data_IF_517192000219
#
_entry.id   IF_517192000219
#
_cell.length_a   1.000
_cell.length_b   1.000
_cell.length_c   1.000
_cell.angle_alpha   90.00
_cell.angle_beta   90.00
_cell.angle_gamma   90.00
#
_symmetry.space_group_name_H-M   'P 1'
#
loop_
_entity.id
_entity.type
_entity.pdbx_description
1 polymer ?
#
# COMPACT_ATOMS: atom_id res chain seq x y z
N UNK A 1 -6.04 49.87 -19.18
CA UNK A 1 -6.78 50.02 -18.63
C UNK A 1 -7.36 48.56 -18.22
N UNK A 2 -7.54 48.86 -16.65
CA UNK A 2 -7.34 47.86 -16.05
C UNK A 2 -8.39 46.18 -15.90
N UNK A 3 -7.55 45.32 -16.19
CA UNK A 3 -8.43 44.46 -16.18
C UNK A 3 -8.75 44.09 -14.60
N UNK A 4 -9.29 44.05 -14.47
CA UNK A 4 -9.86 44.53 -13.06
C UNK A 4 -10.62 43.04 -12.26
N UNK A 5 -9.66 42.54 -11.26
CA UNK A 5 -9.56 42.13 -10.32
C UNK A 5 -11.19 41.52 -9.70
N UNK A 6 -11.79 40.49 -10.14
CA UNK A 6 -12.81 39.60 -9.35
C UNK A 6 -10.82 38.63 -8.15
N UNK A 7 -10.97 39.28 -7.86
CA UNK A 7 -9.89 38.56 -6.44
C UNK A 7 -11.36 37.70 -5.83
N UNK A 8 -11.48 36.82 -5.70
CA UNK A 8 -12.22 35.70 -4.63
C UNK A 8 -11.91 35.81 -3.54
N UNK A 9 -12.21 37.08 -2.77
CA UNK A 9 -11.70 37.34 -1.30
C UNK A 9 -12.52 36.27 -0.36
N UNK A 10 -11.46 35.73 0.09
CA UNK A 10 -12.15 35.04 1.64
C UNK A 10 -11.44 35.06 2.81
N UNK A 11 -12.43 35.23 3.59
CA UNK A 11 -11.46 35.98 4.70
C UNK A 11 -11.29 37.17 4.85
N UNK A 12 -11.19 38.03 3.74
CA UNK A 12 -10.87 39.03 3.70
C UNK A 12 -9.25 39.16 2.65
N UNK A 13 -9.06 37.63 2.54
CA UNK A 13 -7.58 37.39 2.09
C UNK A 13 -7.37 37.11 0.31
N UNK A 14 -6.54 37.23 -0.08
CA UNK A 14 -6.69 36.58 -1.66
C UNK A 14 -5.97 35.14 -1.94
N UNK A 15 -6.44 34.84 -2.56
CA UNK A 15 -6.08 33.13 -2.73
C UNK A 15 -4.82 33.42 -3.24
N UNK A 16 -3.75 32.67 -2.90
CA UNK A 16 -2.53 32.25 -3.13
C UNK A 16 -2.43 31.93 -5.05
N UNK A 17 -1.25 33.15 -5.44
CA UNK A 17 -1.23 33.47 -6.77
C UNK A 17 0.26 33.84 -6.90
N UNK A 18 1.05 33.91 -8.33
CA UNK A 18 1.58 35.37 -8.58
C UNK A 18 1.79 35.37 -9.78
N UNK A 19 1.18 36.18 -10.60
CA UNK A 19 0.98 36.79 -11.73
C UNK A 19 2.75 36.25 -12.57
N UNK A 20 3.47 36.58 -11.89
CA UNK A 20 5.07 37.06 -12.53
C UNK A 20 5.51 35.98 -12.64
N UNK A 21 5.23 34.20 -11.78
CA UNK A 21 5.66 33.05 -12.09
C UNK A 21 4.57 32.65 -13.43
N UNK A 22 3.20 33.14 -13.78
CA UNK A 22 2.55 32.46 -14.28
C UNK A 22 3.06 33.27 -15.81
N UNK A 23 3.25 34.41 -15.76
CA UNK A 23 3.69 35.05 -16.90
C UNK A 23 5.28 34.44 -17.41
N UNK A 24 6.11 34.19 -16.18
CA UNK A 24 7.35 33.35 -16.34
C UNK A 24 6.94 32.01 -17.08
N UNK A 25 6.36 31.02 -16.95
CA UNK A 25 6.28 29.85 -17.59
C UNK A 25 5.26 29.79 -19.02
N UNK A 26 4.43 30.80 -19.17
CA UNK A 26 3.91 30.97 -20.34
C UNK A 26 5.05 31.43 -21.20
N UNK A 27 5.85 32.48 -21.03
CA UNK A 27 6.47 33.37 -21.78
C UNK A 27 7.79 31.85 -22.15
N UNK A 28 8.68 31.43 -20.95
CA UNK A 28 9.26 30.45 -21.43
C UNK A 28 8.43 29.37 -22.37
N UNK A 29 7.78 28.67 -22.59
CA UNK A 29 6.70 27.91 -23.13
C UNK A 29 6.32 28.63 -24.94
N UNK A 30 6.40 30.11 -24.46
CA UNK A 30 5.99 31.19 -25.80
C UNK A 30 7.64 31.00 -26.67
N UNK A 31 8.70 30.89 -26.14
CA UNK A 31 10.00 31.22 -26.55
C UNK A 31 10.60 29.79 -26.68
N UNK A 32 9.94 28.77 -26.41
CA UNK A 32 10.91 27.41 -26.73
C UNK A 32 9.93 26.15 -26.25
N UNK A 33 8.70 26.29 -27.64
CA UNK A 33 7.53 25.71 -27.12
C UNK A 33 7.81 23.59 -26.93
N UNK A 34 9.20 23.60 -27.76
CA UNK A 34 9.54 22.29 -28.02
C UNK A 34 10.18 21.41 -26.81
N UNK A 35 10.63 22.27 -26.11
CA UNK A 35 11.79 21.53 -24.76
C UNK A 35 10.47 22.39 -23.50
N UNK A 36 10.24 23.27 -23.47
CA UNK A 36 9.39 23.80 -22.13
C UNK A 36 8.01 23.27 -21.81
N UNK A 37 6.83 23.50 -22.97
CA UNK A 37 5.54 22.82 -23.44
C UNK A 37 5.06 21.47 -22.72
N UNK A 38 6.00 20.52 -23.23
CA UNK A 38 5.88 18.84 -22.20
C UNK A 38 6.32 18.72 -20.45
N UNK A 39 7.45 19.50 -19.94
CA UNK A 39 7.92 19.58 -19.14
C UNK A 39 6.68 20.28 -18.01
N UNK A 40 6.09 21.42 -18.86
CA UNK A 40 5.19 22.18 -17.83
C UNK A 40 3.89 21.85 -18.41
N UNK A 41 3.29 20.76 -19.22
CA UNK A 41 2.15 19.70 -19.50
C UNK A 41 1.93 18.53 -18.29
N UNK A 42 3.38 18.35 -17.67
CA UNK A 42 3.93 17.18 -17.18
C UNK A 42 3.45 17.29 -15.65
N UNK A 43 3.09 18.78 -15.47
CA UNK A 43 3.10 19.12 -13.82
C UNK A 43 1.93 20.44 -13.30
N UNK A 44 1.81 21.07 -15.05
CA UNK A 44 0.74 22.22 -14.54
C UNK A 44 -0.63 21.64 -15.50
N UNK A 45 -1.98 21.81 -15.08
CA UNK A 45 -2.97 22.04 -15.75
C UNK A 45 -3.57 23.45 -15.96
N UNK A 46 -4.75 23.88 -16.54
CA UNK A 46 -4.63 24.62 -16.76
C UNK A 46 -5.66 25.86 -15.53
N UNK A 47 -6.17 24.56 -14.73
CA UNK A 47 -6.74 25.34 -13.25
C UNK A 47 -5.28 25.65 -12.49
N UNK A 48 -4.17 25.21 -12.68
CA UNK A 48 -3.11 25.63 -12.20
C UNK A 48 -2.66 26.95 -12.21
N UNK A 49 -3.04 27.78 -12.94
CA UNK A 49 -2.44 29.55 -13.21
C UNK A 49 -4.31 29.81 -12.57
N UNK A 50 -3.99 31.23 -12.12
CA UNK A 50 -5.04 31.61 -10.95
C UNK A 50 -5.88 32.67 -12.11
N UNK A 51 -5.14 33.55 -13.20
CA UNK A 51 -5.40 34.71 -14.08
C UNK A 51 -6.61 33.92 -15.17
N UNK A 52 -7.99 34.16 -15.71
CA UNK A 52 -8.58 33.61 -16.48
C UNK A 52 -7.78 33.72 -17.54
N UNK A 53 -7.23 34.61 -18.19
CA UNK A 53 -6.45 34.71 -18.99
C UNK A 53 -5.10 33.75 -19.65
N UNK A 54 -4.42 33.33 -18.33
CA UNK A 54 -3.29 32.67 -18.83
C UNK A 54 -3.63 31.09 -18.88
N UNK A 55 -5.22 30.59 -17.92
CA UNK A 55 -5.40 29.62 -17.87
C UNK A 55 -6.26 29.09 -19.64
N UNK A 56 -6.85 29.82 -20.23
CA UNK A 56 -7.21 30.04 -21.88
C UNK A 56 -5.69 29.80 -22.68
N UNK A 57 -4.70 30.74 -22.32
CA UNK A 57 -3.52 31.08 -22.67
C UNK A 57 -2.72 29.88 -22.97
N UNK A 58 -2.81 28.98 -21.72
CA UNK A 58 -2.54 27.72 -21.17
C UNK A 58 -2.98 26.33 -21.71
N UNK A 59 -4.31 26.70 -22.21
CA UNK A 59 -5.45 25.72 -22.69
C UNK A 59 -5.46 25.84 -24.31
N UNK A 60 -5.37 26.36 -24.90
CA UNK A 60 -4.41 26.90 -26.55
C UNK A 60 -3.30 26.67 -26.76
N UNK A 61 -2.17 26.74 -25.80
CA UNK A 61 -0.90 25.82 -26.21
C UNK A 61 -1.17 24.43 -26.06
N UNK A 62 -1.43 23.84 -25.63
CA UNK A 62 -1.92 22.57 -25.31
C UNK A 62 -2.54 22.27 -26.36
N UNK A 63 -3.13 22.74 -26.44
CA UNK A 63 -3.99 22.15 -27.87
C UNK A 63 -3.67 22.34 -29.34
N UNK A 64 -2.68 23.41 -29.41
CA UNK A 64 -1.71 23.49 -30.09
C UNK A 64 -0.98 22.44 -30.73
N UNK A 65 -0.10 22.22 -29.31
CA UNK A 65 0.68 21.08 -29.53
C UNK A 65 0.02 19.81 -29.61
N UNK A 66 -0.89 19.64 -29.31
CA UNK A 66 -1.94 18.30 -29.22
C UNK A 66 -1.89 17.82 -30.99
N UNK A 67 -2.40 18.95 -31.40
CA UNK A 67 -2.28 19.16 -33.31
C UNK A 67 -1.56 18.87 -34.00
N UNK A 68 0.00 18.63 -33.07
CA UNK A 68 1.26 19.10 -34.07
C UNK A 68 1.60 20.02 -34.41
N UNK A 69 1.13 21.41 -34.66
CA UNK A 69 1.25 22.78 -34.78
C UNK A 69 1.73 23.29 -33.43
N UNK A 70 3.10 24.04 -34.03
CA UNK A 70 4.28 24.78 -33.23
C UNK A 70 3.33 25.82 -32.74
N UNK A 71 3.55 25.94 -30.99
CA UNK A 71 2.56 27.34 -30.47
C UNK A 71 3.27 28.08 -29.98
N UNK A 72 3.82 28.89 -31.00
CA UNK A 72 4.31 30.10 -31.20
C UNK A 72 3.35 31.47 -30.74
N UNK A 73 4.09 32.53 -31.07
CA UNK A 73 2.96 34.17 -30.54
C UNK A 73 1.44 33.68 -31.73
N UNK A 74 2.26 33.55 -32.68
CA UNK A 74 1.03 34.04 -33.76
C UNK A 74 0.36 33.07 -34.08
N UNK A 75 0.50 31.46 -33.79
CA UNK A 75 -0.66 30.54 -33.94
C UNK A 75 -1.39 30.82 -32.42
N UNK A 76 -1.09 31.07 -31.29
CA UNK A 76 -1.81 31.60 -30.61
C UNK A 76 -3.00 32.45 -30.23
N UNK A 77 -2.41 34.06 -31.30
CA UNK A 77 -3.14 34.81 -31.48
C UNK A 77 -4.44 34.29 -32.34
N UNK A 78 -3.90 33.80 -34.15
CA UNK A 78 -4.85 33.04 -34.36
C UNK A 78 -5.54 32.31 -34.14
N UNK A 79 -4.96 31.01 -33.51
CA UNK A 79 -5.99 29.84 -32.76
C UNK A 79 -7.00 31.26 -31.61
N UNK A 80 -6.92 31.69 -30.87
CA UNK A 80 -7.35 32.49 -29.72
C UNK A 80 -8.89 33.20 -30.48
N UNK A 81 -8.24 33.92 -31.95
CA UNK A 81 -9.44 34.55 -33.10
C UNK A 81 -10.44 33.55 -33.17
N UNK A 82 -9.49 32.60 -33.61
CA UNK A 82 -10.72 31.63 -33.99
C UNK A 82 -11.92 31.33 -33.43
N UNK A 83 -11.22 31.16 -31.77
CA UNK A 83 -12.19 30.69 -30.71
C UNK A 83 -13.35 32.04 -30.33
N UNK A 84 -12.71 33.18 -30.65
CA UNK A 84 -13.58 33.81 -30.45
C UNK A 84 -12.93 34.80 -28.17
N UNK A 85 -12.02 34.37 -28.12
CA UNK A 85 -11.48 34.14 -26.92
C UNK A 85 -9.83 34.99 -26.57
N UNK A 86 -9.85 36.23 -27.68
CA UNK A 86 -8.93 36.92 -28.11
C UNK A 86 -9.29 38.29 -27.05
N UNK A 87 -9.97 38.78 -27.16
CA UNK A 87 -11.04 39.77 -25.85
C UNK A 87 -10.59 39.64 -24.38
N UNK A 88 -10.80 38.12 -24.13
CA UNK A 88 -10.99 37.93 -23.12
C UNK A 88 -9.30 37.07 -22.39
N UNK A 89 -8.59 37.13 -23.34
CA UNK A 89 -6.58 37.40 -22.66
C UNK A 89 -6.19 38.74 -22.49
N UNK A 90 -6.86 39.70 -23.43
CA UNK A 90 -6.46 41.36 -23.62
C UNK A 90 -5.82 41.65 -24.70
N UNK A 91 -6.57 40.92 -25.52
CA UNK A 91 -6.28 41.31 -27.00
C UNK A 91 -5.03 40.47 -27.37
N UNK A 92 -4.27 40.84 -29.07
CA UNK A 92 -3.47 40.24 -29.89
C UNK A 92 -1.98 40.64 -29.31
N UNK A 93 -1.94 41.63 -28.82
CA UNK A 93 -0.35 42.04 -27.96
C UNK A 93 -0.03 41.26 -26.71
N UNK A 94 -1.17 40.76 -26.06
CA UNK A 94 -1.00 40.13 -24.56
C UNK A 94 -0.08 38.57 -24.79
N UNK A 95 0.15 38.01 -25.68
CA UNK A 95 0.83 36.95 -25.76
C UNK A 95 2.15 37.53 -26.02
N UNK A 96 2.18 38.38 -27.01
CA UNK A 96 3.71 38.93 -27.42
C UNK A 96 4.28 39.69 -26.34
N UNK A 97 3.50 40.25 -25.25
CA UNK A 97 4.23 41.07 -24.02
C UNK A 97 4.59 40.17 -22.81
N UNK A 98 3.86 38.46 -23.09
CA UNK A 98 4.28 37.78 -22.21
C UNK A 98 5.75 37.28 -22.66
N UNK A 99 5.82 36.85 -24.03
CA UNK A 99 6.97 36.75 -24.34
C UNK A 99 8.45 37.33 -23.89
N UNK A 100 8.53 38.64 -23.99
CA UNK A 100 9.26 39.48 -23.99
C UNK A 100 9.36 40.25 -22.48
N UNK A 101 8.65 39.59 -21.30
CA UNK A 101 9.06 39.95 -20.22
C UNK A 101 9.75 38.27 -19.99
N UNK A 102 9.98 37.62 -20.15
CA UNK A 102 10.91 36.47 -19.50
C UNK A 102 12.25 36.63 -19.83
N UNK A 103 13.47 36.45 -19.21
CA UNK A 103 14.66 36.66 -19.65
C UNK A 103 15.29 35.44 -19.77
N UNK A 104 15.12 34.19 -19.63
CA UNK A 104 15.57 32.88 -19.38
C UNK A 104 14.30 31.18 -19.30
N UNK A 105 14.32 30.86 -20.59
CA UNK A 105 13.47 29.53 -20.35
C UNK A 105 13.63 28.47 -19.67
N UNK A 106 14.64 28.44 -18.59
CA UNK A 106 15.99 27.08 -18.43
C UNK A 106 15.11 27.09 -17.07
N UNK A 107 14.14 27.97 -16.56
CA UNK A 107 13.61 27.66 -15.38
C UNK A 107 12.24 27.01 -15.19
N UNK A 108 11.76 26.70 -16.30
CA UNK A 108 10.27 26.42 -16.58
C UNK A 108 9.58 25.57 -15.66
N UNK A 109 10.50 24.16 -15.13
CA UNK A 109 10.23 23.35 -13.84
C UNK A 109 10.13 23.60 -12.47
N UNK A 110 11.08 24.53 -12.33
CA UNK A 110 11.21 25.06 -11.16
C UNK A 110 10.15 26.09 -10.76
N UNK A 111 9.92 27.12 -11.68
CA UNK A 111 8.57 27.94 -11.56
C UNK A 111 6.94 27.16 -12.06
N UNK A 112 6.86 26.16 -12.66
CA UNK A 112 5.80 25.31 -12.70
C UNK A 112 5.50 24.21 -11.62
N UNK A 113 6.37 23.74 -10.79
CA UNK A 113 6.56 23.29 -9.62
C UNK A 113 5.77 24.16 -8.00
N UNK A 114 6.16 25.51 -8.52
CA UNK A 114 6.15 26.56 -7.97
C UNK A 114 4.06 27.61 -7.97
N UNK A 115 3.98 27.42 -9.24
CA UNK A 115 3.04 27.15 -9.76
C UNK A 115 1.76 26.44 -9.08
N UNK A 116 2.06 24.71 -9.27
CA UNK A 116 1.60 23.63 -8.91
C UNK A 116 0.77 24.04 -7.42
N UNK A 117 2.39 24.29 -6.66
CA UNK A 117 1.95 24.27 -5.01
C UNK A 117 0.73 25.44 -4.79
N UNK A 118 0.55 26.50 -4.97
CA UNK A 118 -0.01 27.75 -5.15
C UNK A 118 -1.90 26.85 -5.66
N UNK A 119 -1.60 26.14 -6.74
CA UNK A 119 -3.00 25.54 -6.92
C UNK A 119 -3.54 24.39 -5.59
N UNK A 120 -2.44 23.79 -5.81
CA UNK A 120 -2.75 22.68 -4.37
C UNK A 120 -3.36 23.55 -3.22
N UNK A 121 -2.83 24.70 -2.93
CA UNK A 121 -3.36 25.49 -1.58
C UNK A 121 -4.25 25.98 -1.58
N UNK A 122 -5.11 26.77 -3.13
CA UNK A 122 -6.26 26.97 -3.76
C UNK A 122 -7.35 26.10 -3.64
N UNK A 123 -7.02 25.00 -3.99
CA UNK A 123 -7.89 23.62 -3.38
C UNK A 123 -8.07 23.24 -2.25
N UNK A 124 -6.97 23.23 -1.26
CA UNK A 124 -7.14 22.75 -0.47
C UNK A 124 -7.94 23.79 0.92
N UNK A 125 -8.04 25.60 0.56
CA UNK A 125 -8.52 26.48 1.19
C UNK A 125 -10.22 26.34 0.13
N UNK A 126 -10.88 25.66 -0.98
CA UNK A 126 -11.70 25.62 -1.47
C UNK A 126 -12.47 24.42 -0.53
N UNK A 127 -11.64 23.49 -0.72
CA UNK A 127 -12.10 22.01 -0.04
C UNK A 127 -12.71 22.71 1.11
N UNK A 128 -11.83 23.46 2.04
CA UNK A 128 -11.79 23.75 3.57
C UNK A 128 -13.02 24.37 3.57
N UNK A 129 -13.59 25.01 2.62
CA UNK A 129 -14.58 26.31 2.84
C UNK A 129 -16.10 25.50 2.92
N UNK A 130 -16.05 24.33 1.91
CA UNK A 130 -17.26 23.10 1.26
C UNK A 130 -17.06 22.75 3.02
N UNK A 131 -16.37 22.15 3.98
CA UNK A 131 -16.21 21.64 4.81
C UNK A 131 -16.90 23.09 5.69
N UNK A 132 -16.41 24.01 6.02
CA UNK A 132 -16.88 25.04 7.15
C UNK A 132 -18.73 24.78 6.75
N UNK A 133 -18.64 25.12 5.50
CA UNK A 133 -20.49 25.00 5.19
C UNK A 133 -21.37 24.18 5.62
N UNK A 134 -20.71 22.92 5.68
CA UNK A 134 -21.80 21.55 5.29
C UNK A 134 -21.16 21.38 7.07
N UNK A 135 -20.37 21.84 7.67
CA UNK A 135 -20.30 21.92 9.26
C UNK A 135 -21.24 22.52 9.96
N UNK A 136 -21.68 23.73 9.58
CA UNK A 136 -22.56 24.72 10.13
C UNK A 136 -23.80 25.11 9.61
N UNK A 137 -24.13 23.78 8.37
CA UNK A 137 -25.53 23.54 8.01
C UNK A 137 -26.21 22.13 8.79
N UNK A 138 -25.35 21.70 9.63
CA UNK A 138 -26.01 20.73 10.30
C UNK A 138 -26.83 20.01 9.70
N UNK A 139 -26.59 19.49 8.66
CA UNK A 139 -27.42 18.52 7.51
C UNK A 139 -27.49 17.50 7.36
N UNK A 140 -25.51 17.03 7.78
CA UNK A 140 -25.27 15.34 7.45
C UNK A 140 -24.57 15.47 9.24
N UNK A 141 -24.81 14.20 9.76
CA UNK A 141 -23.86 13.62 10.60
C UNK A 141 -22.32 14.04 10.59
N UNK A 142 -22.10 14.00 11.92
CA UNK A 142 -20.81 14.58 11.95
C UNK A 142 -19.65 13.50 11.23
N UNK A 143 -20.05 12.30 11.52
CA UNK A 143 -18.92 11.48 10.89
C UNK A 143 -19.52 11.01 9.38
N UNK A 144 -20.41 11.64 8.79
CA UNK A 144 -20.44 11.61 7.31
C UNK A 144 -19.58 12.55 6.93
N UNK A 145 -19.95 13.94 7.62
CA UNK A 145 -19.00 14.89 7.32
C UNK A 145 -17.40 15.08 7.19
N UNK A 146 -16.94 14.15 8.55
CA UNK A 146 -15.60 13.58 8.94
C UNK A 146 -14.65 12.65 7.40
N UNK A 147 -15.75 12.06 7.08
CA UNK A 147 -15.52 10.22 5.88
C UNK A 147 -15.17 11.46 4.47
N UNK A 148 -16.57 13.05 3.99
CA UNK A 148 -16.11 13.56 3.16
C UNK A 148 -15.07 14.43 3.42
N UNK A 149 -14.42 15.28 4.33
CA UNK A 149 -13.33 15.72 4.68
C UNK A 149 -12.00 14.83 4.37
N UNK A 150 -11.84 13.69 4.52
CA UNK A 150 -10.94 12.70 4.20
C UNK A 150 -11.14 12.31 3.08
N UNK A 151 -12.00 12.04 2.18
CA UNK A 151 -12.08 11.97 0.93
C UNK A 151 -11.71 12.82 0.33
N UNK A 152 -11.68 14.37 0.50
CA UNK A 152 -11.61 15.50 0.14
C UNK A 152 -10.08 15.92 0.00
N UNK A 153 -9.57 15.51 0.64
CA UNK A 153 -7.87 15.58 1.33
C UNK A 153 -7.56 14.48 0.79
N UNK A 154 -8.02 13.66 0.77
CA UNK A 154 -7.04 12.59 -0.13
C UNK A 154 -7.11 12.35 -2.06
N UNK A 155 -7.83 13.49 -2.12
CA UNK A 155 -7.95 13.41 -3.78
C UNK A 155 -7.46 14.59 -4.18
N UNK A 156 -6.87 15.82 -3.23
CA UNK A 156 -6.06 16.58 -3.44
C UNK A 156 -4.94 16.28 -3.36
N UNK A 157 -4.12 15.26 -2.60
CA UNK A 157 -3.17 14.36 -2.73
C UNK A 157 -2.70 13.07 -3.94
N UNK A 158 -3.93 12.87 -4.44
CA UNK A 158 -3.53 11.54 -5.22
C UNK A 158 -3.31 12.84 -6.46
N UNK A 159 -3.70 13.72 -6.53
CA UNK A 159 -3.38 14.99 -7.61
C UNK A 159 -1.77 14.77 -7.88
N UNK A 160 -0.84 14.48 -6.92
CA UNK A 160 0.25 15.02 -6.36
C UNK A 160 0.91 13.50 -6.91
N UNK A 161 0.02 12.86 -6.93
CA UNK A 161 0.47 10.87 -7.15
C UNK A 161 0.00 10.55 -8.18
N UNK A 162 -0.54 11.16 -9.00
CA UNK A 162 -0.90 10.71 -10.75
C UNK A 162 0.51 10.27 -11.68
N UNK A 163 0.80 9.11 -12.11
CA UNK A 163 1.55 8.59 -12.73
C UNK A 163 2.99 9.28 -13.04
N UNK A 164 3.86 9.79 -12.63
CA UNK A 164 5.11 9.72 -13.66
C UNK A 164 5.34 8.67 -14.17
N UNK A 165 5.31 9.07 -15.91
CA UNK A 165 6.12 7.95 -16.50
C UNK A 165 7.70 8.09 -16.34
N UNK A 166 8.60 7.20 -15.67
CA UNK A 166 9.48 7.03 -15.40
C UNK A 166 10.43 6.55 -16.62
N UNK A 167 11.28 7.11 -17.11
CA UNK A 167 12.15 6.28 -18.28
C UNK A 167 13.19 5.61 -17.61
N UNK A 168 13.55 4.65 -18.24
CA UNK A 168 14.28 2.93 -18.13
C UNK A 168 15.58 3.80 -17.41
N UNK A 169 15.80 4.97 -18.39
CA UNK A 169 17.25 5.63 -16.55
C UNK A 169 16.97 5.40 -15.74
N UNK A 170 15.86 6.28 -15.21
CA UNK A 170 15.55 6.92 -13.94
C UNK A 170 15.53 5.45 -13.19
N UNK A 171 14.63 4.70 -13.72
CA UNK A 171 14.37 3.29 -13.28
C UNK A 171 15.72 2.06 -12.78
N UNK A 172 16.39 2.57 -13.89
CA UNK A 172 17.81 1.85 -14.02
C UNK A 172 18.66 2.62 -13.28
N UNK A 173 18.85 3.63 -12.39
CA UNK A 173 19.46 4.83 -11.70
C UNK A 173 19.05 4.48 -10.14
N UNK A 174 17.88 4.35 -9.92
CA UNK A 174 17.36 4.15 -8.84
C UNK A 174 17.63 2.43 -8.68
N UNK A 175 17.55 2.04 -9.22
CA UNK A 175 17.76 0.36 -8.95
C UNK A 175 19.57 0.31 -8.51
N UNK A 176 20.62 0.97 -9.42
CA UNK A 176 21.32 0.87 -9.70
C UNK A 176 22.34 1.48 -8.29
N UNK A 177 21.72 2.79 -7.55
CA UNK A 177 21.89 3.54 -6.73
C UNK A 177 21.80 2.79 -5.22
N UNK A 178 20.48 2.15 -5.40
CA UNK A 178 19.93 0.86 -4.02
C UNK A 178 20.66 -0.23 -3.97
N UNK A 179 21.66 -0.10 -5.34
CA UNK A 179 22.59 -1.61 -5.16
C UNK A 179 23.65 -1.29 -4.66
N UNK A 180 24.76 0.17 -4.92
CA UNK A 180 25.68 0.51 -4.56
C UNK A 180 25.94 1.30 -3.41
N UNK A 181 24.50 1.57 -2.78
CA UNK A 181 24.43 1.69 -1.29
C UNK A 181 25.12 0.71 -0.30
N UNK A 182 24.00 -0.53 -0.85
CA UNK A 182 24.67 -1.58 -0.40
C UNK A 182 26.20 -2.51 -0.22
N UNK A 183 26.77 -2.32 -0.84
CA UNK A 183 28.14 -3.11 -1.46
C UNK A 183 29.34 -2.33 -0.12
N UNK A 184 29.39 -3.24 1.19
CA UNK A 184 30.23 -2.94 2.03
C UNK A 184 31.10 -4.02 1.75
N UNK A 185 32.77 -3.76 2.12
CA UNK A 185 33.53 -4.79 1.80
C UNK A 185 33.50 -4.42 3.69
N UNK A 186 33.55 -5.84 3.74
CA UNK A 186 33.61 -6.79 5.20
C UNK A 186 35.21 -6.57 5.43
N UNK A 187 35.47 -7.32 6.90
CA UNK A 187 36.68 -7.00 7.49
C UNK A 187 37.54 -7.87 6.69
N UNK A 188 37.24 -9.09 6.02
CA UNK A 188 37.96 -10.14 5.66
C UNK A 188 38.58 -9.39 3.68
N UNK A 189 38.21 -8.17 3.64
CA UNK A 189 38.16 -8.01 2.05
C UNK A 189 37.21 -8.59 1.31
N UNK A 190 36.28 -9.09 1.52
CA UNK A 190 35.40 -9.95 0.20
C UNK A 190 33.84 -8.78 0.38
N UNK A 191 33.76 -8.49 -0.80
CA UNK A 191 32.27 -8.13 -0.99
C UNK A 191 31.10 -8.42 -0.31
N UNK A 192 30.38 -8.09 1.05
CA UNK A 192 29.14 -8.46 1.13
C UNK A 192 28.02 -7.84 0.57
N UNK A 193 28.02 -8.53 -0.21
CA UNK A 193 26.65 -7.94 -0.67
C UNK A 193 25.09 -8.18 0.04
N UNK A 194 25.24 -7.16 0.75
CA UNK A 194 23.80 -7.02 1.57
C UNK A 194 22.26 -6.58 0.62
N UNK A 195 22.33 -7.46 -0.55
CA UNK A 195 21.01 -6.69 -1.01
C UNK A 195 19.93 -6.32 -0.36
N UNK A 196 19.86 -5.68 0.71
CA UNK A 196 18.70 -5.74 1.96
C UNK A 196 17.40 -5.09 1.02
N UNK A 197 17.92 -3.77 0.32
CA UNK A 197 16.65 -2.92 -0.30
C UNK A 197 16.07 -3.69 -0.95
N UNK A 198 16.46 -4.58 -1.98
CA UNK A 198 15.83 -5.22 -2.91
C UNK A 198 15.27 -6.99 -2.29
N UNK A 199 16.21 -7.07 -1.19
CA UNK A 199 15.41 -8.60 -0.58
C UNK A 199 13.85 -8.20 0.39
N UNK A 200 13.08 -8.83 0.24
CA UNK A 200 11.73 -8.20 1.05
C UNK A 200 11.92 -8.11 2.88
N UNK A 201 11.00 -8.13 3.66
CA UNK A 201 10.96 -8.36 4.85
C UNK A 201 11.22 -9.83 5.33
N UNK A 202 12.01 -10.36 6.01
CA UNK A 202 12.47 -11.68 6.73
C UNK A 202 11.25 -11.90 7.53
N UNK A 203 10.51 -12.94 7.60
CA UNK A 203 9.59 -14.43 7.45
C UNK A 203 10.03 -14.22 9.09
N UNK A 204 11.16 -14.40 9.45
CA UNK A 204 11.60 -15.18 10.63
C UNK A 204 12.08 -17.02 10.31
N UNK A 205 11.78 -17.45 9.29
CA UNK A 205 11.69 -18.46 9.25
C UNK A 205 12.74 -18.76 7.83
N UNK A 206 14.12 -19.20 7.96
CA UNK A 206 15.04 -19.05 6.83
C UNK A 206 15.14 -19.75 5.41
N UNK A 207 14.13 -20.68 5.95
CA UNK A 207 13.78 -21.74 4.53
C UNK A 207 12.69 -20.90 3.79
N UNK A 208 11.81 -20.46 4.32
CA UNK A 208 10.56 -19.50 3.90
C UNK A 208 11.37 -18.18 2.87
N UNK A 209 12.21 -17.63 3.88
CA UNK A 209 12.98 -16.36 3.25
C UNK A 209 13.77 -16.65 2.44
N UNK A 210 14.60 -17.87 2.45
CA UNK A 210 15.67 -18.30 0.91
C UNK A 210 14.54 -18.52 -0.08
N UNK A 211 13.22 -19.02 -0.08
CA UNK A 211 12.94 -19.16 -1.31
C UNK A 211 11.79 -17.99 -1.66
N UNK A 212 11.19 -17.01 -0.85
CA UNK A 212 10.95 -16.29 -0.90
C UNK A 212 11.81 -14.82 -1.56
N UNK A 213 13.18 -14.80 -1.31
CA UNK A 213 13.58 -13.30 -1.20
C UNK A 213 12.75 -12.17 -0.15
N UNK A 214 12.20 -13.19 1.57
CA UNK A 214 11.35 -12.16 1.83
C UNK A 214 10.13 -11.69 1.42
N UNK A 215 9.29 -11.10 2.13
CA UNK A 215 7.84 -10.81 2.11
C UNK A 215 8.39 -8.94 1.17
N UNK A 216 8.23 -9.39 -0.13
CA UNK A 216 8.71 -8.38 -0.92
C UNK A 216 7.40 -6.25 -0.71
N UNK A 217 8.23 -5.28 -0.87
CA UNK A 217 7.07 -3.93 -0.85
C UNK A 217 6.09 -4.38 -2.10
N UNK A 218 5.08 -4.22 -1.59
CA UNK A 218 4.05 -3.77 -2.54
C UNK A 218 3.37 -4.92 -3.05
N UNK A 219 4.21 -6.34 -2.79
CA UNK A 219 3.14 -7.63 -2.42
C UNK A 219 1.86 -8.02 -1.62
N UNK A 220 0.85 -9.03 -2.14
CA UNK A 220 0.00 -9.35 -1.57
C UNK A 220 0.30 -11.07 -1.56
N UNK A 221 0.53 -11.40 -0.60
CA UNK A 221 0.66 -12.52 -0.07
C UNK A 221 -0.62 -13.46 0.68
N UNK A 222 -0.93 -14.22 -0.29
CA UNK A 222 -2.09 -15.53 0.42
C UNK A 222 -1.46 -16.14 1.59
N UNK A 223 -1.98 -16.43 2.38
CA UNK A 223 -1.93 -17.88 3.58
C UNK A 223 -3.14 -18.44 3.47
N UNK A 224 -3.29 -19.64 2.75
CA UNK A 224 -4.65 -20.50 2.32
C UNK A 224 -4.64 -21.34 3.12
N UNK A 225 -5.60 -22.23 3.71
CA UNK A 225 -6.12 -23.26 4.47
C UNK A 225 -7.31 -23.62 4.92
N UNK A 226 -7.75 -24.83 5.25
CA UNK A 226 -8.72 -25.01 5.85
C UNK A 226 -8.79 -24.72 7.46
N UNK A 227 -9.93 -24.50 7.83
CA UNK A 227 -10.73 -24.14 9.70
C UNK A 227 -9.69 -25.06 10.25
N UNK A 228 -9.17 -24.97 11.38
CA UNK A 228 -8.41 -25.58 11.91
C UNK A 228 -6.62 -25.91 12.10
N UNK A 229 -6.17 -25.49 10.71
CA UNK A 229 -5.25 -25.75 10.22
C UNK A 229 -4.02 -25.37 11.15
N UNK A 230 -4.15 -24.39 11.15
CA UNK A 230 -3.18 -23.08 11.99
C UNK A 230 -3.14 -22.01 11.21
N UNK A 231 -3.83 -21.59 10.39
CA UNK A 231 -3.45 -19.81 9.43
C UNK A 231 -3.22 -19.15 10.26
N UNK A 232 -3.99 -18.35 11.63
CA UNK A 232 -4.20 -17.34 11.96
C UNK A 232 -2.64 -17.49 13.32
N UNK A 233 -2.54 -18.78 13.72
CA UNK A 233 -1.51 -19.00 14.49
C UNK A 233 -0.25 -18.58 13.89
N UNK A 234 0.26 -18.94 12.07
CA UNK A 234 1.47 -19.00 11.27
C UNK A 234 1.70 -17.27 11.18
N UNK A 235 -0.13 -16.75 11.11
CA UNK A 235 0.10 -14.71 10.76
C UNK A 235 1.11 -14.66 12.00
N UNK A 236 0.68 -14.47 13.09
CA UNK A 236 0.58 -14.50 14.90
C UNK A 236 2.38 -14.48 14.78
N UNK A 237 2.68 -15.53 14.46
CA UNK A 237 3.98 -16.37 14.08
C UNK A 237 4.64 -15.28 13.58
N UNK A 238 4.70 -14.80 12.62
CA UNK A 238 5.59 -13.99 11.53
C UNK A 238 5.10 -12.92 12.00
N UNK A 239 3.93 -12.39 12.93
CA UNK A 239 3.85 -10.96 13.22
C UNK A 239 4.87 -10.73 14.71
N UNK A 240 5.19 -11.53 15.25
CA UNK A 240 6.35 -11.72 16.19
C UNK A 240 7.32 -12.09 16.01
N UNK A 241 7.74 -12.96 15.09
CA UNK A 241 9.19 -12.60 15.03
C UNK A 241 9.83 -11.25 13.64
N UNK A 242 8.88 -10.53 13.28
CA UNK A 242 9.29 -9.55 12.42
C UNK A 242 9.15 -8.59 13.64
N UNK A 243 8.31 -8.16 14.76
CA UNK A 243 8.11 -7.37 15.62
C UNK A 243 9.32 -7.41 16.35
N UNK A 244 9.65 -8.92 16.55
CA UNK A 244 11.28 -9.10 17.73
C UNK A 244 12.39 -8.02 16.85
N UNK A 245 11.99 -7.98 15.65
CA UNK A 245 13.44 -7.63 15.25
C UNK A 245 13.55 -5.71 15.01
N UNK A 246 12.30 -5.16 15.66
CA UNK A 246 12.25 -3.77 15.46
C UNK A 246 11.28 -3.38 14.87
N UNK A 247 10.83 -4.13 13.88
CA UNK A 247 9.99 -3.51 12.73
C UNK A 247 8.39 -3.59 12.96
N UNK A 248 7.50 -2.85 12.55
CA UNK A 248 6.87 -2.46 12.98
C UNK A 248 5.49 -3.21 12.20
N UNK A 249 4.25 -3.70 12.92
CA UNK A 249 3.52 -4.50 12.30
C UNK A 249 2.09 -4.42 12.55
N UNK A 250 1.02 -4.11 11.52
CA UNK A 250 -0.20 -3.94 12.06
C UNK A 250 -1.04 -4.78 11.43
N UNK A 251 -1.97 -5.36 12.65
CA UNK A 251 -3.07 -6.81 11.99
C UNK A 251 -4.18 -5.97 12.21
N UNK A 252 -5.46 -6.58 11.32
CA UNK A 252 -6.93 -6.29 11.18
C UNK A 252 -7.32 -7.96 11.67
N UNK A 253 -7.96 -8.48 12.59
CA UNK A 253 -8.51 -9.29 13.25
C UNK A 253 -9.83 -8.99 13.07
N UNK A 254 -10.39 -9.76 12.22
CA UNK A 254 -11.99 -9.57 11.57
C UNK A 254 -12.74 -11.29 12.15
N UNK A 255 -11.61 -12.03 12.75
CA UNK A 255 -12.44 -12.91 13.39
C UNK A 255 -12.06 -13.66 15.19
N UNK A 256 -11.20 -12.48 15.43
CA UNK A 256 -10.50 -13.02 16.89
C UNK A 256 -10.49 -11.13 17.76
N UNK A 257 -10.80 -11.25 19.17
CA UNK A 257 -10.77 -10.05 19.50
C UNK A 257 -9.04 -10.13 19.68
N UNK A 258 -8.47 -8.41 20.28
CA UNK A 258 -7.59 -8.52 20.64
C UNK A 258 -6.67 -9.23 22.02
N UNK A 259 -7.51 -9.41 23.01
CA UNK A 259 -7.56 -10.33 23.87
C UNK A 259 -6.66 -11.57 23.89
N UNK A 260 -7.69 -12.54 22.76
CA UNK A 260 -7.36 -13.60 22.42
C UNK A 260 -6.29 -14.21 21.55
N UNK A 261 -5.89 -12.48 20.76
CA UNK A 261 -4.79 -12.66 19.89
C UNK A 261 -3.34 -12.26 20.56
N UNK A 262 -3.83 -11.54 21.87
CA UNK A 262 -2.46 -11.24 23.40
C UNK A 262 -2.30 -12.83 23.79
N UNK A 263 -3.54 -13.60 24.21
CA UNK A 263 -3.21 -14.53 24.77
C UNK A 263 -2.87 -15.96 23.97
N UNK A 264 -2.84 -15.76 22.47
CA UNK A 264 -2.12 -16.38 21.83
C UNK A 264 -0.58 -16.10 21.48
N UNK A 265 -0.53 -15.28 21.50
CA UNK A 265 1.31 -14.43 21.11
C UNK A 265 1.62 -14.77 22.69
N UNK A 266 1.50 -14.58 23.46
CA UNK A 266 1.49 -14.66 25.51
C UNK A 266 1.96 -16.50 25.06
N UNK A 267 0.96 -17.41 24.90
CA UNK A 267 1.27 -18.65 24.64
C UNK A 267 2.00 -19.48 24.02
N UNK A 268 2.37 -18.58 22.50
CA UNK A 268 4.00 -18.66 22.05
C UNK A 268 5.02 -18.12 22.66
N UNK A 269 5.11 -17.21 23.56
CA UNK A 269 6.13 -16.97 23.95
C UNK A 269 6.38 -17.60 24.92
N UNK A 270 5.56 -17.68 26.25
CA UNK A 270 5.65 -17.97 27.41
C UNK A 270 6.21 -19.72 27.81
N UNK A 271 6.04 -20.35 26.48
CA UNK A 271 5.91 -21.87 26.43
C UNK A 271 4.58 -22.67 26.91
N UNK A 272 4.11 -21.91 27.82
CA UNK A 272 2.61 -22.16 28.40
C UNK A 272 1.42 -22.68 27.69
N UNK A 273 1.11 -23.29 27.60
CA UNK A 273 -0.66 -24.32 26.69
C UNK A 273 -1.62 -23.06 26.83
N UNK A 274 -1.94 -22.72 25.50
CA UNK A 274 -2.86 -21.89 25.73
C UNK A 274 -4.49 -21.97 25.88
N UNK A 275 -4.29 -23.11 26.27
CA UNK A 275 -5.80 -23.55 27.35
C UNK A 275 -5.62 -23.67 28.82
N UNK A 276 -4.25 -23.33 29.23
CA UNK A 276 -4.13 -23.07 30.39
C UNK A 276 -4.03 -21.78 31.06
N UNK A 277 -3.44 -21.45 30.25
CA UNK A 277 -3.32 -19.56 30.27
C UNK A 277 -4.95 -18.69 29.67
N UNK A 278 -5.66 -19.62 28.59
CA UNK A 278 -7.40 -19.50 29.10
C UNK A 278 -8.04 -19.81 30.18
N UNK A 279 -7.89 -21.02 30.70
CA UNK A 279 -8.26 -21.24 32.23
C UNK A 279 -7.53 -20.83 33.62
N UNK A 280 -6.60 -20.07 33.40
CA UNK A 280 -5.84 -19.05 34.56
C UNK A 280 -5.34 -19.91 35.22
N UNK A 281 -4.65 -21.06 34.77
CA UNK A 281 -4.25 -22.12 35.58
C UNK A 281 -2.96 -22.37 35.50
N UNK A 282 -2.62 -21.11 36.33
CA UNK A 282 -0.92 -21.05 36.97
C UNK A 282 -0.50 -21.57 38.06
N UNK A 283 1.12 -21.64 37.97
CA UNK A 283 1.86 -22.22 39.43
C UNK A 283 1.90 -20.66 39.75
N UNK A 284 3.10 -20.42 40.58
CA UNK A 284 3.92 -19.06 40.73
C UNK A 284 5.05 -18.94 39.83
N UNK A 285 5.47 -19.91 39.30
CA UNK A 285 6.38 -20.08 38.38
C UNK A 285 6.23 -19.73 37.19
N UNK A 286 5.16 -19.93 36.78
CA UNK A 286 4.50 -19.98 35.90
C UNK A 286 4.00 -18.51 35.26
N UNK A 287 3.35 -17.87 36.69
CA UNK A 287 2.73 -16.55 36.70
C UNK A 287 4.08 -15.71 36.02
N UNK A 288 5.09 -15.62 37.17
CA UNK A 288 6.54 -14.97 36.90
C UNK A 288 7.16 -15.08 35.52
N UNK A 289 7.32 -16.31 34.30
CA UNK A 289 7.51 -16.33 33.29
C UNK A 289 6.65 -15.33 32.72
N UNK A 290 5.02 -15.15 32.95
CA UNK A 290 3.96 -14.74 32.19
C UNK A 290 4.11 -13.37 32.16
N UNK A 291 4.76 -12.73 33.20
CA UNK A 291 4.74 -11.20 33.54
C UNK A 291 6.14 -10.83 32.55
N UNK A 292 7.05 -12.18 32.72
CA UNK A 292 8.47 -11.79 32.15
C UNK A 292 8.01 -11.46 30.67
N UNK A 293 7.32 -12.67 29.79
CA UNK A 293 6.71 -12.18 28.33
C UNK A 293 6.02 -10.91 28.24
N UNK A 294 5.08 -10.59 29.42
CA UNK A 294 4.61 -9.92 29.10
C UNK A 294 5.23 -8.56 28.70
N UNK A 295 6.01 -8.16 29.66
CA UNK A 295 6.98 -6.98 29.92
C UNK A 295 7.67 -6.78 28.32
N UNK A 296 8.20 -8.07 28.06
CA UNK A 296 8.93 -8.42 26.50
C UNK A 296 8.06 -7.79 25.60
N UNK A 297 6.59 -8.16 25.41
CA UNK A 297 5.72 -8.39 24.03
C UNK A 297 5.31 -6.72 24.12
N UNK A 298 5.23 -6.38 25.58
CA UNK A 298 4.69 -4.70 26.02
C UNK A 298 5.50 -3.66 24.77
N UNK A 299 6.46 -4.27 24.59
CA UNK A 299 7.90 -3.21 23.98
C UNK A 299 7.39 -3.52 22.23
N UNK A 300 7.21 -4.51 21.84
CA UNK A 300 6.88 -4.58 20.19
C UNK A 300 6.25 -3.95 20.00
N UNK A 301 6.06 -3.25 18.61
CA UNK A 301 5.62 -2.58 17.49
C UNK A 301 4.39 -3.27 16.95
N UNK A 302 3.80 -4.03 17.68
CA UNK A 302 2.57 -4.47 17.37
C UNK A 302 1.16 -3.97 17.18
N UNK A 303 0.33 -3.48 16.15
CA UNK A 303 -0.95 -2.85 16.02
C UNK A 303 -1.83 -3.35 15.67
N UNK A 304 -2.69 -4.15 16.83
CA UNK A 304 -3.67 -4.97 16.37
C UNK A 304 -5.19 -3.91 16.38
N UNK A 305 -6.33 -4.47 15.60
CA UNK A 305 -7.60 -3.66 15.12
C UNK A 305 -8.32 -4.57 14.93
N UNK A 306 -9.37 -5.40 16.49
CA UNK A 306 -9.98 -6.12 15.90
C UNK A 306 -11.47 -5.80 15.96
N UNK A 307 -11.93 -4.67 15.16
CA UNK A 307 -12.99 -4.53 14.19
C UNK A 307 -13.55 -5.34 13.36
N UNK A 308 -14.93 -5.98 13.51
CA UNK A 308 -15.33 -6.90 13.25
C UNK A 308 -16.20 -6.99 11.75
N UNK A 309 -16.66 -5.46 11.45
CA UNK A 309 -16.79 -5.61 10.39
C UNK A 309 -16.48 -4.46 9.33
N UNK A 310 -15.20 -4.76 8.69
CA UNK A 310 -14.40 -3.85 7.76
C UNK A 310 -14.77 -4.21 6.54
N UNK A 311 -15.23 -3.33 5.59
CA UNK A 311 -15.11 -3.27 4.19
C UNK A 311 -14.09 -2.68 3.66
N UNK A 312 -13.52 -2.96 2.42
CA UNK A 312 -12.45 -2.65 1.77
C UNK A 312 -11.63 -1.43 1.86
N UNK A 313 -12.61 -0.05 1.87
CA UNK A 313 -12.51 1.18 2.07
C UNK A 313 -12.03 1.36 3.51
N UNK A 314 -13.07 0.90 4.15
CA UNK A 314 -12.51 1.10 5.85
C UNK A 314 -11.01 0.69 6.27
N UNK A 315 -10.78 -0.01 5.32
CA UNK A 315 -9.66 -1.22 5.75
C UNK A 315 -8.44 -0.46 5.40
N UNK A 316 -8.77 0.45 4.05
CA UNK A 316 -7.78 0.70 3.62
C UNK A 316 -7.43 2.32 4.49
N UNK A 317 -8.38 3.25 3.89
CA UNK A 317 -8.35 4.18 5.27
C UNK A 317 -7.44 4.42 6.78
N UNK A 318 -7.95 2.82 7.44
CA UNK A 318 -7.31 2.63 8.78
C UNK A 318 -5.99 1.90 8.45
N UNK A 319 -5.74 1.37 7.23
CA UNK A 319 -3.80 1.07 7.04
C UNK A 319 -3.18 2.17 6.80
N UNK A 320 -3.84 3.39 5.70
CA UNK A 320 -3.07 4.49 5.69
C UNK A 320 -3.11 5.05 6.94
N UNK A 321 -4.04 5.58 7.72
CA UNK A 321 -3.65 5.97 9.33
C UNK A 321 -2.78 5.18 10.15
N UNK A 322 -2.86 3.97 10.30
CA UNK A 322 -1.51 2.86 10.68
C UNK A 322 -0.26 3.48 10.74
N UNK A 323 0.32 3.21 9.08
CA UNK A 323 1.26 3.84 8.27
C UNK A 323 1.49 4.74 8.56
N UNK A 324 0.54 5.86 8.27
CA UNK A 324 1.06 7.28 8.32
C UNK A 324 1.56 7.37 10.24
N UNK A 325 1.08 6.63 11.51
CA UNK A 325 1.11 7.10 13.00
C UNK A 325 2.26 6.01 13.09
N UNK A 326 2.23 4.69 12.94
CA UNK A 326 3.43 4.04 13.29
C UNK A 326 4.81 3.61 12.69
N UNK A 327 4.41 4.14 11.25
CA UNK A 327 5.51 3.62 10.01
C UNK A 327 5.47 1.79 9.93
N UNK A 328 4.14 1.30 10.06
CA UNK A 328 4.29 -0.21 9.95
C UNK A 328 4.74 -0.68 8.40
N UNK A 329 5.53 -1.84 8.75
CA UNK A 329 6.55 -2.22 7.85
C UNK A 329 5.72 -3.18 7.06
N UNK A 330 4.72 -3.71 7.54
CA UNK A 330 3.77 -5.37 7.23
C UNK A 330 2.37 -4.96 7.86
N UNK A 331 1.15 -5.16 6.92
CA UNK A 331 0.28 -5.51 7.31
C UNK A 331 -0.42 -6.84 7.52
N UNK A 332 -1.44 -7.69 8.21
CA UNK A 332 -1.75 -8.48 7.93
C UNK A 332 -3.25 -8.48 8.28
N UNK A 333 -3.75 -9.54 7.55
CA UNK A 333 -6.08 -9.36 7.28
C UNK A 333 -6.22 -11.04 8.12
N UNK A 334 -6.81 -10.99 9.16
CA UNK A 334 -7.58 -12.34 9.20
C UNK A 334 -8.96 -12.49 9.66
N UNK A 335 -9.63 -12.48 8.47
CA UNK A 335 -8.74 -13.26 7.01
C UNK A 335 -10.58 -12.74 6.56
N UNK A 336 -10.10 -12.40 5.05
CA UNK A 336 -10.80 -11.55 3.84
C UNK A 336 -12.42 -12.06 3.91
N UNK A 337 -12.66 -13.49 3.72
CA UNK A 337 -14.05 -14.01 3.66
C UNK A 337 -14.59 -13.24 4.69
N UNK A 338 -14.70 -12.47 5.85
CA UNK A 338 -15.52 -11.88 6.82
C UNK A 338 -15.01 -10.83 6.41
N UNK A 339 -14.41 -9.83 5.27
CA UNK A 339 -14.75 -8.60 4.81
C UNK A 339 -16.16 -8.53 4.10
N UNK A 340 -16.68 -7.30 4.29
CA UNK A 340 -17.79 -7.10 2.98
C UNK A 340 -17.26 -6.22 2.15
N UNK A 341 -18.12 -6.47 0.52
CA UNK A 341 -17.89 -5.25 -0.19
C UNK A 341 -18.97 -4.17 -0.50
N UNK A 342 -18.34 -3.42 -1.21
CA UNK A 342 -18.70 -1.85 -0.70
C UNK A 342 -20.48 -1.86 -0.93
N UNK A 343 -20.68 -2.95 -1.60
CA UNK A 343 -22.62 -3.08 -1.63
C UNK A 343 -22.98 -4.61 -1.21
N UNK A 344 -23.20 -4.38 0.22
CA UNK A 344 -23.75 -6.21 0.63
C UNK A 344 -24.69 -6.68 0.20
N UNK A 345 -24.89 -7.89 -0.59
CA UNK A 345 -26.23 -8.43 -0.60
C UNK A 345 -26.46 -7.93 -2.33
N UNK A 346 -26.08 -7.02 -3.19
CA UNK A 346 -26.43 -6.62 -4.80
C UNK A 346 -25.41 -7.17 -5.28
N UNK A 347 -24.21 -7.52 -5.42
CA UNK A 347 -23.11 -8.23 -5.90
C UNK A 347 -23.28 -9.51 -5.32
N UNK A 348 -22.86 -10.51 -6.20
CA UNK A 348 -22.91 -12.06 -6.23
C UNK A 348 -21.47 -12.22 -4.80
N UNK A 349 -21.19 -13.24 -4.48
CA UNK A 349 -19.86 -13.40 -2.65
C UNK A 349 -18.95 -12.96 -4.29
N UNK A 350 -18.63 -13.86 -5.74
CA UNK A 350 -17.30 -13.35 -6.09
C UNK A 350 -16.77 -12.75 -6.78
N UNK A 351 -17.82 -11.64 -6.71
CA UNK A 351 -17.83 -9.93 -7.29
C UNK A 351 -17.22 -9.48 -5.94
N UNK A 352 -17.73 -9.38 -4.63
CA UNK A 352 -17.06 -9.08 -3.12
C UNK A 352 -15.78 -9.36 -3.11
N UNK A 353 -15.38 -10.76 -3.20
CA UNK A 353 -14.01 -11.07 -3.03
C UNK A 353 -13.00 -10.62 -4.19
N UNK A 354 -13.45 -10.28 -5.57
CA UNK A 354 -12.65 -9.73 -6.47
C UNK A 354 -12.84 -8.44 -5.85
N UNK A 355 -13.73 -7.41 -5.52
CA UNK A 355 -13.26 -6.08 -5.30
C UNK A 355 -12.02 -6.31 -3.88
N UNK A 356 -12.54 -6.98 -2.86
CA UNK A 356 -11.71 -7.05 -1.67
C UNK A 356 -10.21 -7.76 -2.15
N UNK A 357 -10.08 -8.41 -2.96
CA UNK A 357 -8.97 -8.93 -3.60
C UNK A 357 -7.76 -7.52 -3.74
N UNK A 358 -8.64 -7.10 -5.30
CA UNK A 358 -8.10 -5.88 -5.81
C UNK A 358 -7.80 -4.50 -5.02
N UNK A 359 -8.81 -4.41 -3.81
CA UNK A 359 -8.70 -3.18 -2.91
C UNK A 359 -7.26 -3.79 -1.72
N UNK A 360 -6.79 -4.91 -1.50
CA UNK A 360 -5.84 -5.54 -0.74
C UNK A 360 -4.32 -5.22 -1.41
N UNK A 361 -4.88 -5.68 -2.97
CA UNK A 361 -3.80 -5.53 -3.53
C UNK A 361 -2.92 -4.00 -3.92
N UNK A 362 -4.23 -3.08 -3.94
CA UNK A 362 -4.03 -1.89 -3.77
C UNK A 362 -3.24 -1.21 -3.32
N UNK A 363 -3.72 -1.66 -1.71
CA UNK A 363 -3.04 -0.93 -0.10
C UNK A 363 -1.67 -1.62 -0.46
N UNK A 364 -1.42 -2.58 -0.55
CA UNK A 364 0.17 -2.98 -0.76
C UNK A 364 1.03 -2.48 -1.73
N UNK A 365 0.68 -2.07 -2.46
CA UNK A 365 0.98 -1.14 -3.67
C UNK A 365 1.40 0.14 -3.38
N UNK A 366 0.11 0.87 -2.86
CA UNK A 366 0.08 2.63 -2.43
C UNK A 366 1.17 2.85 -0.90
N UNK A 367 0.87 1.78 -0.23
CA UNK A 367 2.08 2.05 0.96
C UNK A 367 3.29 1.73 0.43
N UNK A 368 3.47 0.73 -0.30
CA UNK A 368 4.91 0.33 -0.39
C UNK A 368 5.17 -0.61 0.24
N UNK A 369 4.32 -1.37 1.12
CA UNK A 369 4.32 -2.47 2.17
C UNK A 369 4.19 -3.80 1.92
N UNK A 370 4.86 -4.83 2.27
CA UNK A 370 3.80 -6.45 2.02
C UNK A 370 3.00 -6.43 2.73
N UNK A 371 1.47 -7.33 2.08
CA UNK A 371 0.08 -7.32 2.88
C UNK A 371 0.28 -8.85 2.86
N UNK A 372 0.13 -9.49 3.94
CA UNK A 372 -0.70 -10.71 4.31
C UNK A 372 -1.62 -11.01 4.57
N UNK A 373 -2.73 -11.77 3.42
CA UNK A 373 -3.94 -11.86 3.86
C UNK A 373 -4.46 -13.51 3.73
N UNK A 374 -5.11 -13.47 5.10
CA UNK A 374 -5.84 -15.08 5.18
C UNK A 374 -7.01 -15.48 4.34
N UNK A 375 -6.83 -16.65 3.62
CA UNK A 375 -7.97 -17.10 2.98
C UNK A 375 -8.42 -18.63 3.14
N UNK A 376 -9.82 -18.70 3.35
CA UNK A 376 -9.99 -20.45 3.85
C UNK A 376 -10.39 -20.80 2.25
N UNK A 377 -9.90 -22.58 2.13
CA UNK A 377 -9.95 -23.06 1.06
C UNK A 377 -11.42 -23.68 1.18
N UNK A 378 -11.85 -23.73 0.13
CA UNK A 378 -12.96 -24.99 -0.07
C UNK A 378 -13.56 -26.16 0.05
N UNK A 379 -14.38 -26.11 0.63
CA UNK A 379 -14.41 -27.79 0.87
C UNK A 379 -14.03 -28.79 0.30
N UNK A 380 -14.00 -29.15 -0.77
CA UNK A 380 -13.19 -29.67 -2.03
C UNK A 380 -12.54 -30.36 -1.59
N UNK A 381 -11.02 -29.52 -0.95
CA UNK A 381 -9.93 -30.56 -0.47
C UNK A 381 -10.56 -31.67 0.18
N UNK A 382 -11.01 -31.89 0.85
CA UNK A 382 -11.68 -33.02 1.94
C UNK A 382 -12.23 -33.39 1.31
N UNK A 383 -12.19 -33.78 -0.04
CA UNK A 383 -13.14 -35.00 -1.07
C UNK A 383 -11.92 -35.79 -1.62
N UNK A 384 -11.02 -34.89 -1.79
CA UNK A 384 -9.85 -35.27 -2.56
C UNK A 384 -9.38 -36.69 -1.50
N UNK A 385 -8.35 -38.29 -2.05
CA UNK A 385 -7.46 -38.57 -1.87
C UNK A 385 -6.59 -38.14 -0.92
N UNK A 386 -5.70 -37.21 -1.56
CA UNK A 386 -4.43 -37.08 -0.84
C UNK A 386 -4.65 -35.78 0.00
N UNK A 387 -6.09 -35.06 -0.22
CA UNK A 387 -6.45 -33.93 0.78
C UNK A 387 -5.50 -32.60 0.38
N UNK A 388 -4.29 -32.87 -0.22
CA UNK A 388 -3.35 -31.38 -0.48
C UNK A 388 -3.81 -30.14 -1.19
N UNK A 389 -4.06 -28.98 -0.63
CA UNK A 389 -4.53 -28.11 -1.36
C UNK A 389 -4.03 -27.80 -2.65
N UNK A 390 -4.44 -27.50 -3.84
CA UNK A 390 -4.22 -26.70 -4.90
C UNK A 390 -5.01 -25.20 -5.25
N UNK A 391 -3.98 -24.17 -6.07
CA UNK A 391 -4.73 -22.93 -6.71
C UNK A 391 -6.30 -23.68 -6.93
N UNK A 392 -6.42 -24.04 -7.20
CA UNK A 392 -8.12 -24.47 -7.86
C UNK A 392 -9.03 -24.34 -6.96
N UNK A 393 -8.23 -24.52 -5.08
CA UNK A 393 -9.48 -24.50 -4.22
C UNK A 393 -9.82 -23.30 -3.52
N UNK A 394 -9.42 -21.93 -4.25
CA UNK A 394 -9.19 -20.70 -4.04
C UNK A 394 -10.36 -20.68 -4.97
N UNK A 395 -11.22 -21.16 -5.38
CA UNK A 395 -12.48 -20.93 -6.65
C UNK A 395 -13.21 -20.52 -6.03
N UNK A 396 -13.89 -20.16 -4.88
CA UNK A 396 -14.60 -18.62 -4.88
C UNK A 396 -14.22 -17.69 -5.37
N UNK A 397 -12.92 -17.80 -5.64
CA UNK A 397 -11.80 -16.48 -5.55
C UNK A 397 -10.81 -16.64 -6.67
N UNK A 398 -10.98 -16.75 -7.90
CA UNK A 398 -10.41 -16.85 -8.99
C UNK A 398 -9.62 -14.93 -8.75
N UNK A 399 -10.23 -14.69 -8.29
CA UNK A 399 -9.46 -13.24 -8.65
C UNK A 399 -8.53 -13.00 -7.42
N UNK A 400 -8.61 -13.45 -6.56
CA UNK A 400 -7.45 -13.23 -5.50
C UNK A 400 -6.50 -14.05 -5.93
N UNK A 401 -6.63 -15.54 -6.65
CA UNK A 401 -5.47 -16.06 -7.30
C UNK A 401 -4.49 -15.18 -8.17
N UNK A 402 -5.69 -14.19 -8.87
CA UNK A 402 -4.53 -13.78 -10.18
C UNK A 402 -4.01 -12.32 -9.55
N UNK A 403 -4.70 -11.70 -8.02
CA UNK A 403 -4.18 -10.55 -8.26
C UNK A 403 -3.34 -10.74 -6.93
N UNK A 404 -2.83 -11.79 -6.43
CA UNK A 404 -1.85 -12.52 -5.24
C UNK A 404 -0.07 -12.56 -6.15
N UNK A 405 0.75 -12.29 -5.45
CA UNK A 405 1.73 -11.95 -5.97
C UNK A 405 2.31 -13.50 -5.51
N UNK A 406 2.20 -13.48 -4.59
CA UNK A 406 2.74 -15.07 -3.75
C UNK A 406 1.55 -15.81 -3.14
N UNK A 407 1.34 -17.35 -3.09
CA UNK A 407 0.19 -18.16 -2.51
C UNK A 407 0.59 -18.93 -1.88
N UNK A 408 0.02 -19.00 -0.32
CA UNK A 408 1.03 -20.38 0.33
C UNK A 408 -0.02 -21.11 0.80
N UNK A 409 -0.15 -22.37 0.66
CA UNK A 409 -1.01 -23.16 0.64
C UNK A 409 -0.68 -23.94 2.29
N UNK A 410 -1.30 -23.74 3.03
CA UNK A 410 -0.61 -24.75 4.24
C UNK A 410 -2.17 -26.44 4.55
N UNK A 411 -0.87 -27.13 4.49
CA UNK A 411 -1.19 -28.57 4.74
C UNK A 411 -0.88 -28.99 5.81
N UNK A 412 -1.50 -29.73 6.31
CA UNK A 412 -1.36 -30.73 7.78
C UNK A 412 -1.71 -31.92 7.91
N UNK A 413 -0.95 -33.13 7.76
CA UNK A 413 -1.21 -34.31 7.57
C UNK A 413 -2.20 -35.00 8.56
N UNK A 414 -2.16 -34.75 10.28
CA UNK A 414 -2.47 -35.14 11.26
C UNK A 414 -3.88 -34.38 11.73
N UNK A 415 -3.53 -33.79 11.24
CA UNK A 415 -5.18 -32.71 11.41
C UNK A 415 -6.39 -33.59 10.53
N UNK A 416 -5.62 -34.18 9.33
CA UNK A 416 -6.93 -34.81 8.38
C UNK A 416 -7.04 -36.20 9.02
N UNK A 417 -5.87 -36.86 9.92
CA UNK A 417 -5.98 -38.39 10.16
C UNK A 417 -7.09 -38.54 11.46
N UNK A 418 -6.41 -37.24 12.27
CA UNK A 418 -7.87 -37.28 13.90
C UNK A 418 -9.22 -37.01 13.27
N UNK A 419 -9.42 -36.20 12.27
CA UNK A 419 -11.04 -36.47 11.62
C UNK A 419 -11.35 -37.48 10.59
N UNK A 420 -10.80 -38.81 10.85
CA UNK A 420 -10.80 -40.08 10.36
C UNK A 420 -10.88 -40.97 11.42
N UNK A 421 -10.87 -40.19 12.58
CA UNK A 421 -10.79 -41.03 13.99
C UNK A 421 -9.29 -42.09 13.80
N UNK A 422 -8.70 -42.09 12.79
CA UNK A 422 -7.02 -43.40 12.76
C UNK A 422 -6.63 -42.21 14.00
N UNK A 423 -6.29 -42.86 15.06
CA UNK A 423 -5.29 -42.40 16.42
C UNK A 423 -4.01 -42.18 15.86
N UNK A 424 -4.18 -40.98 16.13
CA UNK A 424 -2.84 -39.63 16.36
C UNK A 424 -2.15 -40.33 17.72
N UNK A 425 -1.00 -41.15 17.29
CA UNK A 425 -0.82 -41.83 19.04
C UNK A 425 -0.12 -40.13 19.42
N UNK A 426 -0.98 -39.97 20.76
CA UNK A 426 -1.32 -38.49 21.03
C UNK A 426 -0.25 -38.15 22.26
N UNK A 427 1.05 -38.28 21.96
CA UNK A 427 2.36 -37.90 22.19
C UNK A 427 3.03 -36.76 21.61
N UNK A 428 2.46 -36.96 20.20
CA UNK A 428 3.94 -35.59 19.92
C UNK A 428 3.43 -34.31 19.55
N UNK A 429 4.13 -33.60 20.65
CA UNK A 429 4.05 -32.30 20.86
C UNK A 429 3.90 -31.40 19.91
N UNK A 430 3.92 -31.90 18.64
CA UNK A 430 4.39 -31.01 17.53
C UNK A 430 3.74 -32.07 16.24
N UNK A 431 3.72 -31.29 15.23
CA UNK A 431 3.35 -31.79 14.00
C UNK A 431 3.66 -30.89 12.81
N UNK A 432 4.32 -31.83 11.74
CA UNK A 432 4.48 -31.02 10.39
C UNK A 432 4.02 -30.79 9.89
N UNK A 433 4.23 -28.90 9.49
CA UNK A 433 3.12 -28.16 8.39
C UNK A 433 3.65 -28.10 7.52
N UNK A 434 3.28 -28.58 6.14
CA UNK A 434 3.86 -28.38 4.78
C UNK A 434 3.33 -26.89 4.22
N UNK A 435 4.04 -25.78 4.27
CA UNK A 435 4.04 -24.87 3.37
C UNK A 435 4.09 -24.85 1.58
N UNK A 436 3.33 -25.11 0.87
CA UNK A 436 3.67 -25.01 -0.24
C UNK A 436 3.05 -23.61 -0.82
N UNK A 437 4.61 -22.90 -1.68
CA UNK A 437 4.09 -21.66 -2.39
C UNK A 437 3.90 -22.40 -3.81
N UNK A 438 2.19 -21.99 -3.56
CA UNK A 438 1.90 -22.67 -4.74
C UNK A 438 1.72 -21.59 -6.30
N UNK A 439 1.48 -20.11 -5.37
CA UNK A 439 2.01 -19.26 -6.43
C UNK A 439 3.64 -18.15 -5.98
N UNK A 440 4.28 -18.03 -7.16
CA UNK A 440 5.30 -16.93 -6.47
C UNK A 440 5.57 -16.34 -7.98
N UNK A 441 4.85 -14.97 -8.16
CA UNK A 441 5.21 -13.79 -9.30
C UNK A 441 6.71 -13.97 -9.47
N UNK A 442 7.39 -13.66 -8.87
CA UNK A 442 8.51 -13.11 -9.30
C UNK A 442 10.05 -14.12 -8.35
N UNK A 443 9.79 -15.48 -8.41
CA UNK A 443 10.50 -15.80 -8.09
C UNK A 443 9.84 -17.66 -8.78
N UNK A 444 10.57 -18.81 -7.97
CA UNK A 444 10.66 -20.06 -7.45
C UNK A 444 9.18 -20.58 -7.11
N UNK A 445 8.82 -21.11 -7.11
CA UNK A 445 7.60 -22.25 -6.58
C UNK A 445 8.33 -23.65 -5.63
N UNK A 446 7.71 -23.80 -4.63
CA UNK A 446 8.34 -24.91 -3.75
C UNK A 446 7.84 -25.19 -2.70
N UNK A 447 8.33 -26.02 -1.66
CA UNK A 447 7.70 -26.53 -0.36
C UNK A 447 8.99 -26.06 1.06
N UNK A 448 8.17 -25.25 1.99
CA UNK A 448 8.89 -25.53 3.12
C UNK A 448 7.72 -26.57 4.13
N UNK A 449 8.91 -26.77 5.06
CA UNK A 449 8.62 -27.32 5.92
C UNK A 449 8.79 -26.70 7.14
N UNK A 450 7.40 -26.71 8.23
CA UNK A 450 7.63 -26.25 9.31
C UNK A 450 7.13 -27.31 10.94
N UNK A 451 7.72 -27.19 12.18
CA UNK A 451 6.89 -27.91 13.52
C UNK A 451 6.05 -27.08 13.50
N UNK A 452 5.12 -27.24 14.21
CA UNK A 452 3.75 -26.56 14.28
C UNK A 452 3.41 -27.08 15.98
N UNK A 453 4.17 -26.15 17.10
CA UNK A 453 3.44 -27.26 18.50
C UNK A 453 2.07 -26.50 19.22
N UNK A 454 1.36 -27.30 19.21
CA UNK A 454 -0.39 -27.09 19.26
C UNK A 454 -0.50 -26.65 20.44
N UNK A 455 0.20 -27.14 21.61
CA UNK A 455 -0.46 -26.97 22.70
C UNK A 455 -0.11 -25.01 22.94
N UNK A 456 1.00 -24.70 22.25
CA UNK A 456 2.08 -23.38 22.64
C UNK A 456 1.46 -22.20 21.60
N UNK A 457 0.86 -22.84 20.42
CA UNK A 457 0.43 -22.34 19.13
C UNK A 457 1.61 -21.96 17.82
N UNK A 458 3.20 -22.34 18.19
CA UNK A 458 4.30 -21.80 17.72
C UNK A 458 4.40 -22.97 16.34
N UNK A 459 5.27 -22.17 15.97
CA UNK A 459 5.85 -22.99 14.74
C UNK A 459 7.28 -22.85 15.12
N UNK A 460 7.87 -23.35 14.20
CA UNK A 460 9.29 -23.52 14.75
C UNK A 460 10.09 -23.96 13.15
N UNK A 461 11.67 -24.00 12.83
CA UNK A 461 11.78 -24.79 11.75
C UNK A 461 11.94 -25.71 12.00
N UNK A 462 11.72 -26.85 10.73
CA UNK A 462 11.85 -28.11 10.84
C UNK A 462 12.97 -28.74 10.46
N UNK A 463 13.57 -29.55 11.93
CA UNK A 463 14.59 -29.66 11.49
C UNK A 463 14.76 -31.09 11.00
N UNK A 464 15.28 -31.20 9.97
CA UNK A 464 15.98 -32.93 9.17
C UNK A 464 17.13 -32.68 9.73
N UNK A 465 17.29 -34.13 9.87
CA UNK A 465 18.37 -34.89 10.01
C UNK A 465 19.54 -35.34 9.15
N UNK A 466 19.03 -34.88 7.93
CA UNK A 466 19.70 -34.55 6.66
C UNK A 466 19.46 -33.76 5.30
N UNK A 467 20.46 -32.94 6.24
CA UNK A 467 20.71 -31.84 4.55
C UNK A 467 22.60 -31.70 5.21
N UNK A 468 23.42 -32.07 4.49
CA UNK A 468 24.75 -31.82 4.49
C UNK A 468 25.05 -30.04 3.99
N UNK A 469 25.57 -29.36 4.68
CA UNK A 469 25.78 -27.97 3.80
C UNK A 469 26.85 -28.55 2.53
N UNK A 470 26.31 -28.31 2.00
CA UNK A 470 26.81 -28.46 -0.03
C UNK A 470 27.09 -26.65 -0.16
N UNK A 471 28.38 -26.78 0.19
CA UNK A 471 28.85 -25.72 -0.68
C UNK A 471 28.36 -25.30 -2.42
N UNK A 472 27.75 -24.48 -2.56
CA UNK A 472 27.50 -24.31 -3.97
C UNK A 472 28.42 -22.76 -4.36
N UNK A 473 29.62 -23.08 -4.83
CA UNK A 473 30.33 -22.65 -5.67
C UNK A 473 29.57 -21.41 -6.77
#
# INVERSE_FOLDING_TARGET
MDVERESVEFLGRVLPHSQELEQAVLGAILQDAQDALPVAMEILTHESFYYPAHQIIFDTLTRLHLRGVPPDPLAVVEELRSRELLERVGGDSYPYAIVTAVPDASAVETHAQVLREKELLRRLISESNVLLKEAYSQEKSVQEILDDAERRILQIDAGLMSGRFSDLDTALREFMSAYEEEQRVGPDGQMISTLKKLRGLDSGYPQLDRLLGGFKRGDLIIVAARPGVGKTALVLNFAHRIATRGKAVGIFSMEMGKEQAAMRLLAMTSGISSSRIDRGEFNREEMSTIRRCYEEMASLPIYIDDSSMLNIRALKNRARRLWAQHQVEIIMVDYLQLMEGMRPGEEGRVQEVTEISRGLKQIARELKIPLIACSQLSRQVEHRSDRKPLLSDLRESGSIEQDADVVIMMYREDYYELQRGEHATSEVMGSVVDLNIAKHRNGPTGQVKLTYLHPYLRFEPYASEDIPIGDYE
#
